data_IF_124453789087
#
_entry.id   IF_124453789087
#
_cell.length_a   1.000
_cell.length_b   1.000
_cell.length_c   1.000
_cell.angle_alpha   90.00
_cell.angle_beta   90.00
_cell.angle_gamma   90.00
#
_symmetry.space_group_name_H-M   'P 1'
#
loop_
_entity.id
_entity.type
_entity.pdbx_description
1 polymer ?
#
# COMPACT_ATOMS: atom_id res chain seq x y z
N UNK A 1 -14.49 4.68 31.51
CA UNK A 1 -14.31 3.78 30.53
C UNK A 1 -15.48 2.77 30.05
N UNK A 2 -15.94 3.03 28.79
CA UNK A 2 -16.93 1.65 28.49
C UNK A 2 -16.12 0.55 27.95
N UNK A 3 -17.47 -0.49 28.03
CA UNK A 3 -16.72 -2.09 27.56
C UNK A 3 -16.14 -1.25 25.96
N UNK A 4 -17.09 -0.79 25.23
CA UNK A 4 -17.20 -0.21 23.52
C UNK A 4 -15.59 0.41 23.53
N UNK A 5 -15.50 1.14 24.63
CA UNK A 5 -14.13 2.21 24.53
C UNK A 5 -12.79 1.54 24.49
N UNK A 6 -12.94 0.48 25.53
CA UNK A 6 -11.70 -0.51 25.82
C UNK A 6 -11.73 -1.23 24.27
N UNK A 7 -12.70 -2.01 23.78
CA UNK A 7 -12.34 -2.64 22.54
C UNK A 7 -12.08 -1.89 21.42
N UNK A 8 -12.69 -0.82 21.16
CA UNK A 8 -12.35 0.32 20.21
C UNK A 8 -10.93 0.55 20.11
N UNK A 9 -10.68 1.13 21.21
CA UNK A 9 -9.05 1.11 21.74
C UNK A 9 -7.80 0.32 21.36
N UNK A 10 -8.24 -1.12 21.76
CA UNK A 10 -7.30 -2.01 21.37
C UNK A 10 -7.73 -2.30 19.61
N UNK A 11 -8.46 -2.62 19.08
CA UNK A 11 -8.39 -2.46 17.86
C UNK A 11 -7.92 -1.69 16.73
N UNK A 12 -8.25 -0.51 17.04
CA UNK A 12 -6.75 0.51 16.77
C UNK A 12 -5.32 0.41 17.32
N UNK A 13 -5.17 0.60 18.24
CA UNK A 13 -3.64 0.55 18.94
C UNK A 13 -2.95 -0.97 18.75
N UNK A 14 -4.07 -1.57 18.42
CA UNK A 14 -3.16 -2.90 18.29
C UNK A 14 -3.71 -3.86 17.24
N UNK A 15 -4.82 -3.85 16.87
CA UNK A 15 -4.94 -5.02 16.05
C UNK A 15 -4.64 -4.43 14.38
N UNK A 16 -5.04 -3.34 14.20
CA UNK A 16 -4.87 -2.83 13.14
C UNK A 16 -3.23 -2.47 12.46
N UNK A 17 -2.27 -2.26 13.76
CA UNK A 17 -1.32 -1.53 13.50
C UNK A 17 -0.43 -3.34 13.18
N UNK A 18 -1.12 -4.52 13.81
CA UNK A 18 -0.31 -5.37 13.37
C UNK A 18 -1.05 -6.41 12.02
N UNK A 19 -1.88 -5.58 11.59
CA UNK A 19 -2.45 -6.21 10.22
C UNK A 19 -1.40 -5.79 9.55
N UNK A 20 -1.25 -4.21 9.86
CA UNK A 20 -0.81 -3.29 8.68
C UNK A 20 0.75 -4.28 8.40
N UNK A 21 1.26 -4.23 9.54
CA UNK A 21 2.72 -5.13 9.89
C UNK A 21 3.05 -6.32 8.85
N UNK A 22 1.82 -7.44 9.19
CA UNK A 22 1.55 -8.49 8.64
C UNK A 22 1.94 -8.44 7.09
N UNK A 23 0.53 -7.68 6.58
CA UNK A 23 0.35 -7.12 5.04
C UNK A 23 1.85 -6.70 4.70
N UNK A 24 2.45 -5.82 5.03
CA UNK A 24 3.98 -5.37 4.40
C UNK A 24 4.56 -6.42 4.47
N UNK A 25 4.61 -7.07 5.42
CA UNK A 25 6.18 -8.56 5.20
C UNK A 25 5.39 -8.87 4.22
N UNK A 26 4.83 -9.23 3.99
CA UNK A 26 3.66 -10.16 2.76
C UNK A 26 3.87 -9.38 1.60
N UNK A 27 3.78 -8.35 1.55
CA UNK A 27 4.28 -7.38 0.26
C UNK A 27 5.61 -7.50 -0.01
N UNK A 28 6.47 -6.84 0.84
CA UNK A 28 7.85 -7.28 1.15
C UNK A 28 8.17 -8.72 0.32
N UNK A 29 7.55 -9.65 0.79
CA UNK A 29 8.21 -11.09 0.51
C UNK A 29 7.46 -11.56 -1.65
N UNK A 30 6.45 -10.83 -1.28
CA UNK A 30 6.00 -10.78 -3.10
C UNK A 30 7.31 -10.03 -3.72
N UNK A 31 7.70 -9.08 -3.46
CA UNK A 31 8.22 -8.30 -4.08
C UNK A 31 9.86 -8.99 -4.52
N UNK A 32 10.61 -9.63 -2.94
CA UNK A 32 11.50 -10.00 -3.64
C UNK A 32 11.28 -11.44 -4.51
N UNK A 33 10.20 -12.20 -4.20
CA UNK A 33 9.68 -13.65 -5.07
C UNK A 33 9.54 -12.93 -6.35
N UNK A 34 9.21 -11.81 -6.67
CA UNK A 34 8.84 -11.54 -7.86
C UNK A 34 10.33 -10.83 -8.74
N UNK A 35 11.52 -9.93 -7.87
CA UNK A 35 12.51 -9.97 -8.04
C UNK A 35 13.53 -10.94 -8.67
N UNK A 36 13.94 -12.45 -7.67
CA UNK A 36 14.31 -13.61 -7.95
C UNK A 36 13.43 -14.36 -9.56
N UNK A 37 11.99 -14.00 -9.69
CA UNK A 37 11.76 -14.73 -10.92
C UNK A 37 12.04 -13.97 -12.12
N UNK A 38 12.57 -12.36 -12.04
CA UNK A 38 12.71 -11.60 -13.11
C UNK A 38 14.50 -12.17 -13.85
N UNK A 39 15.31 -12.64 -12.46
CA UNK A 39 16.20 -12.88 -12.75
C UNK A 39 16.79 -14.03 -13.57
N UNK A 40 15.64 -14.98 -12.96
CA UNK A 40 16.01 -16.53 -13.77
C UNK A 40 15.32 -16.70 -15.33
N UNK A 41 15.03 -14.93 -16.00
CA UNK A 41 15.25 -15.34 -17.56
C UNK A 41 14.17 -15.55 -18.00
N UNK A 42 13.20 -15.67 -17.56
CA UNK A 42 11.75 -16.14 -18.01
C UNK A 42 11.21 -15.03 -18.90
N UNK A 43 11.86 -14.46 -19.87
CA UNK A 43 11.37 -12.73 -20.57
C UNK A 43 10.44 -12.81 -21.56
N UNK A 44 9.11 -13.90 -21.62
CA UNK A 44 8.01 -13.76 -21.81
C UNK A 44 6.87 -13.43 -21.52
N UNK A 45 7.09 -12.96 -20.18
CA UNK A 45 5.92 -12.75 -19.27
C UNK A 45 6.37 -11.31 -18.51
N UNK A 46 7.39 -9.96 -18.85
CA UNK A 46 8.08 -9.82 -17.98
C UNK A 46 6.85 -8.41 -17.75
N UNK A 47 5.71 -7.86 -18.90
CA UNK A 47 4.65 -6.83 -18.40
C UNK A 47 3.92 -7.28 -17.37
N UNK A 48 3.53 -8.27 -16.87
CA UNK A 48 2.88 -8.87 -15.75
C UNK A 48 3.42 -8.61 -14.53
N UNK A 49 4.71 -8.78 -14.13
CA UNK A 49 5.43 -9.17 -13.46
C UNK A 49 5.74 -8.08 -12.82
N UNK A 50 6.15 -6.84 -13.78
CA UNK A 50 6.20 -5.25 -13.85
C UNK A 50 4.69 -5.05 -12.89
N UNK A 51 4.17 -5.16 -13.18
CA UNK A 51 2.46 -4.92 -12.59
C UNK A 51 2.26 -5.33 -11.23
N UNK A 52 2.82 -6.60 -10.98
CA UNK A 52 2.91 -7.12 -9.87
C UNK A 52 3.55 -6.81 -9.13
N UNK A 53 5.12 -6.05 -9.09
CA UNK A 53 5.97 -5.64 -8.12
C UNK A 53 5.23 -4.14 -8.26
N UNK A 54 4.87 -3.40 -9.24
CA UNK A 54 4.27 -2.22 -8.80
C UNK A 54 2.96 -2.21 -8.02
N UNK A 55 2.21 -3.20 -8.08
CA UNK A 55 1.53 -3.30 -7.27
C UNK A 55 1.50 -3.99 -5.69
N UNK A 56 2.24 -4.66 -5.55
CA UNK A 56 2.71 -5.16 -4.04
C UNK A 56 3.81 -3.42 -3.56
N UNK A 57 4.46 -3.29 -4.46
CA UNK A 57 5.17 -1.57 -3.78
C UNK A 57 4.13 -0.83 -3.40
N UNK A 58 2.86 -0.20 -4.12
CA UNK A 58 1.82 0.62 -3.31
C UNK A 58 1.27 0.26 -2.55
N UNK A 59 0.88 -1.34 -2.27
CA UNK A 59 0.10 -1.92 -0.92
C UNK A 59 1.29 -1.78 0.04
N UNK A 60 2.62 -1.72 -0.35
CA UNK A 60 3.72 -2.07 0.96
C UNK A 60 3.66 -0.43 1.54
N UNK A 61 3.60 0.68 0.55
CA UNK A 61 3.90 2.11 1.19
C UNK A 61 2.44 2.11 1.52
N UNK A 62 1.39 1.90 0.86
CA UNK A 62 0.08 2.06 1.77
C UNK A 62 -0.42 1.80 2.87
N UNK A 63 -0.01 0.63 3.53
CA UNK A 63 -0.01 -0.33 4.99
C UNK A 63 1.42 0.36 5.80
N UNK A 64 2.39 1.15 5.42
CA UNK A 64 3.18 2.16 6.10
C UNK A 64 2.12 2.93 6.31
N UNK A 65 1.97 4.13 5.60
CA UNK A 65 0.99 5.12 5.40
C UNK A 65 -0.15 5.20 6.56
N UNK A 66 -0.68 3.80 6.01
CA UNK A 66 -2.07 3.22 7.15
C UNK A 66 -1.50 3.50 8.22
N UNK A 67 -0.59 2.88 8.89
CA UNK A 67 -0.02 2.69 10.60
C UNK A 67 0.05 4.20 11.07
N UNK A 68 0.84 4.97 10.44
CA UNK A 68 0.89 6.69 10.89
C UNK A 68 -0.52 7.38 10.71
N UNK A 69 -1.32 6.85 9.52
CA UNK A 69 -2.41 7.71 9.54
C UNK A 69 -3.49 7.48 10.71
N UNK A 70 -3.59 6.35 11.02
CA UNK A 70 -5.06 5.79 11.51
C UNK A 70 -4.11 5.18 13.47
N UNK A 71 -2.79 4.90 13.41
CA UNK A 71 -2.30 5.11 14.93
C UNK A 71 -2.27 6.41 15.67
N UNK A 72 -1.75 7.70 14.86
CA UNK A 72 -1.52 8.87 15.57
C UNK A 72 -3.12 9.67 15.98
N UNK A 73 -3.80 9.51 15.33
CA UNK A 73 -5.45 10.44 15.41
C UNK A 73 -5.99 8.85 16.68
N UNK A 74 -6.01 8.11 16.94
CA UNK A 74 -5.81 6.92 17.55
C UNK A 74 -5.52 7.55 18.89
N UNK A 75 -4.18 7.49 18.59
CA UNK A 75 -3.23 7.61 20.43
C UNK A 75 -3.38 9.44 20.37
N UNK A 76 -3.89 10.03 19.79
CA UNK A 76 -4.12 11.36 20.25
C UNK A 76 -5.74 11.18 21.29
N UNK A 77 -6.85 10.88 20.41
CA UNK A 77 -8.07 10.35 21.22
C UNK A 77 -7.91 9.58 22.96
N UNK A 78 -6.96 8.87 23.24
CA UNK A 78 -6.86 7.98 23.99
C UNK A 78 -5.65 8.91 25.11
N UNK A 79 -4.95 9.36 24.90
CA UNK A 79 -3.89 9.88 25.55
C UNK A 79 -4.56 10.63 26.93
N UNK A 80 -4.36 10.53 28.35
CA UNK A 80 -4.88 11.68 29.02
C UNK A 80 -3.61 12.97 28.91
N UNK A 81 -4.46 13.95 28.13
CA UNK A 81 -4.01 15.10 28.57
C UNK A 81 -3.85 16.02 29.54
N UNK A 82 -4.21 15.30 30.88
CA UNK A 82 -3.77 15.98 32.34
C UNK A 82 -2.73 15.63 32.85
N UNK A 83 -2.19 14.55 32.38
CA UNK A 83 -1.22 13.76 32.70
C UNK A 83 0.09 13.76 32.33
N UNK A 84 0.40 13.70 30.63
CA UNK A 84 0.74 14.08 29.63
C UNK A 84 0.73 15.47 28.58
N UNK A 85 1.21 16.79 29.26
CA UNK A 85 0.85 17.76 28.54
C UNK A 85 1.98 18.14 27.42
N UNK A 86 3.26 17.46 27.51
CA UNK A 86 4.53 17.87 26.89
C UNK A 86 4.58 16.63 25.55
N UNK A 87 3.79 15.54 25.58
CA UNK A 87 3.55 14.23 24.90
C UNK A 87 1.76 14.55 23.57
N UNK A 88 1.64 14.52 24.83
CA UNK A 88 -0.14 15.01 24.10
C UNK A 88 0.11 16.30 22.81
N UNK A 89 1.05 17.24 23.01
CA UNK A 89 1.56 18.65 22.23
C UNK A 89 1.95 18.09 20.95
N UNK A 90 3.13 17.15 21.32
CA UNK A 90 3.92 16.66 19.71
C UNK A 90 2.92 15.72 19.06
N UNK A 91 2.33 15.16 19.69
CA UNK A 91 1.69 13.85 19.14
C UNK A 91 0.63 14.81 18.25
N UNK A 92 0.01 16.20 18.52
CA UNK A 92 -1.18 16.78 17.97
C UNK A 92 -0.74 17.27 16.99
N UNK A 93 0.51 18.01 17.24
CA UNK A 93 1.49 18.07 16.32
C UNK A 93 1.91 17.37 15.04
N UNK A 94 2.45 16.29 14.95
CA UNK A 94 2.54 15.28 14.26
C UNK A 94 1.66 14.43 13.60
N UNK A 95 -0.03 14.62 14.20
CA UNK A 95 -0.88 14.22 13.93
C UNK A 95 -1.09 15.20 12.85
N UNK A 96 -1.37 16.65 13.10
CA UNK A 96 -1.29 17.98 12.07
C UNK A 96 -0.94 17.45 10.77
N UNK A 97 0.55 17.31 10.42
CA UNK A 97 1.20 17.38 9.37
C UNK A 97 0.66 16.07 8.73
N UNK A 98 0.79 15.02 9.57
CA UNK A 98 0.43 13.87 8.88
C UNK A 98 -0.73 13.29 8.29
N UNK A 99 -2.07 14.37 9.14
CA UNK A 99 -3.06 14.63 8.36
C UNK A 99 -3.34 15.04 7.03
N UNK A 100 -2.12 16.13 6.85
CA UNK A 100 -2.46 17.34 5.70
C UNK A 100 -1.63 16.50 4.69
N UNK A 101 -0.98 15.66 4.76
CA UNK A 101 0.47 15.32 3.98
C UNK A 101 -0.19 13.65 3.72
N UNK A 102 0.03 12.67 4.79
CA UNK A 102 -0.08 11.09 5.11
C UNK A 102 -1.70 10.62 4.31
N UNK A 103 -2.82 11.54 4.24
CA UNK A 103 -4.02 10.98 4.03
C UNK A 103 -3.63 11.43 2.18
N UNK A 104 -3.49 12.22 1.87
CA UNK A 104 -3.66 12.10 0.05
C UNK A 104 -2.64 11.33 -0.15
N UNK A 105 -1.59 10.88 0.26
CA UNK A 105 -0.31 9.84 -0.08
C UNK A 105 -1.08 8.57 -0.29
N UNK A 106 -1.75 8.52 1.26
CA UNK A 106 -2.49 7.03 1.28
C UNK A 106 -3.57 6.91 0.03
N UNK A 107 -4.80 7.57 -0.21
CA UNK A 107 -5.04 8.02 -1.32
C UNK A 107 -4.69 7.45 -2.32
N UNK A 108 -3.20 8.38 -2.58
CA UNK A 108 -3.29 8.35 -4.02
C UNK A 108 -2.10 6.51 -3.92
N UNK A 109 -2.08 6.10 -3.35
CA UNK A 109 -1.26 4.97 -3.52
C UNK A 109 -2.54 3.71 -3.58
N UNK A 110 -3.66 3.74 -2.70
CA UNK A 110 -4.82 3.30 -2.68
C UNK A 110 -5.48 3.32 -4.26
N UNK A 111 -5.22 4.43 -5.32
CA UNK A 111 -5.71 4.60 -6.14
C UNK A 111 -4.73 4.08 -7.29
N UNK A 112 -3.55 4.43 -6.91
CA UNK A 112 -2.66 3.61 -7.78
C UNK A 112 -2.54 2.00 -7.89
N UNK A 113 -3.23 1.59 -7.08
CA UNK A 113 -2.86 -0.09 -6.32
C UNK A 113 -3.95 -0.29 -7.52
N UNK A 114 -5.19 0.30 -7.34
CA UNK A 114 -6.83 0.25 -7.99
C UNK A 114 -6.60 -0.08 -9.80
N UNK A 115 -5.94 1.09 -9.85
CA UNK A 115 -5.48 1.17 -11.75
C UNK A 115 -4.64 0.32 -12.25
N UNK A 116 -3.42 -0.14 -11.43
CA UNK A 116 -2.31 -1.27 -11.54
C UNK A 116 -3.24 -2.51 -11.87
N UNK A 117 -4.20 -2.58 -10.61
CA UNK A 117 -5.14 -3.81 -10.94
C UNK A 117 -6.34 -4.10 -12.17
N UNK A 118 -6.65 -3.10 -12.66
CA UNK A 118 -7.42 -2.73 -13.45
C UNK A 118 -6.81 -2.88 -15.01
N UNK A 119 -5.44 -2.76 -14.98
CA UNK A 119 -4.76 -2.89 -16.17
C UNK A 119 -4.28 -4.51 -16.18
N UNK A 120 -3.75 -4.51 -15.16
CA UNK A 120 -3.75 -6.44 -14.92
C UNK A 120 -4.73 -7.27 -15.95
N UNK A 121 -5.90 -6.76 -15.52
CA UNK A 121 -7.08 -7.47 -15.73
C UNK A 121 -7.08 -6.77 -17.74
N UNK A 122 -7.44 -5.92 -17.79
CA UNK A 122 -7.21 -5.48 -19.19
C UNK A 122 -5.95 -6.42 -20.06
N UNK A 123 -4.62 -6.40 -19.38
CA UNK A 123 -4.50 -7.33 -20.39
C UNK A 123 -3.97 -9.03 -20.20
N UNK A 124 -4.87 -9.24 -19.10
CA UNK A 124 -5.48 -10.62 -18.87
C UNK A 124 -6.35 -10.98 -19.99
N UNK A 125 -7.44 -10.51 -20.10
CA UNK A 125 -8.49 -10.59 -20.98
C UNK A 125 -7.75 -10.00 -22.70
N UNK A 126 -7.44 -9.27 -23.24
CA UNK A 126 -6.64 -9.16 -24.34
C UNK A 126 -5.89 -10.41 -24.59
N UNK A 127 -5.03 -10.97 -24.06
CA UNK A 127 -4.18 -11.96 -24.09
C UNK A 127 -5.30 -13.20 -24.29
N UNK A 128 -6.52 -13.23 -23.93
CA UNK A 128 -7.32 -14.54 -23.66
C UNK A 128 -8.12 -14.43 -24.92
N UNK A 129 -8.69 -12.93 -25.42
CA UNK A 129 -9.48 -13.06 -26.35
C UNK A 129 -8.61 -12.79 -27.27
N UNK A 130 -7.76 -11.90 -27.54
CA UNK A 130 -6.39 -11.49 -28.83
C UNK A 130 -5.61 -12.54 -28.99
N UNK A 131 -5.26 -13.39 -29.05
CA UNK A 131 -3.41 -14.04 -28.87
C UNK A 131 -2.82 -13.40 -29.49
N UNK A 132 -3.51 -13.29 -31.30
CA UNK A 132 -2.60 -12.26 -32.40
C UNK A 132 -2.15 -11.29 -31.83
N UNK A 133 -2.61 -10.51 -31.33
CA UNK A 133 -2.36 -9.08 -30.85
C UNK A 133 -1.07 -8.67 -30.31
N UNK A 134 -0.36 -10.02 -29.23
CA UNK A 134 -0.15 -9.68 -28.25
C UNK A 134 1.41 -9.43 -28.85
N UNK A 135 1.69 -9.57 -29.31
CA UNK A 135 3.11 -9.20 -30.40
C UNK A 135 3.24 -7.65 -30.49
N UNK A 136 2.43 -6.91 -30.78
CA UNK A 136 2.32 -5.69 -31.05
C UNK A 136 2.15 -4.49 -29.23
N UNK A 137 1.77 -5.16 -28.39
CA UNK A 137 1.51 -4.34 -27.40
C UNK A 137 3.27 -4.33 -26.53
N UNK A 138 3.69 -5.28 -26.64
CA UNK A 138 5.20 -5.49 -26.28
C UNK A 138 5.89 -4.70 -26.64
N UNK A 139 5.76 -3.70 -27.73
CA UNK A 139 6.50 -2.83 -28.26
C UNK A 139 6.10 -1.48 -27.72
N UNK A 140 5.14 -1.53 -27.40
CA UNK A 140 4.62 -0.28 -26.89
C UNK A 140 4.63 0.03 -25.33
N UNK A 141 4.57 -1.06 -24.31
CA UNK A 141 4.70 -1.06 -23.00
C UNK A 141 6.15 -0.63 -22.73
N UNK A 142 6.60 -0.94 -23.57
CA UNK A 142 8.22 -0.54 -23.29
C UNK A 142 8.47 0.69 -23.26
N UNK A 143 7.74 1.40 -24.74
CA UNK A 143 7.86 2.71 -24.95
C UNK A 143 7.50 3.42 -23.61
N UNK A 144 6.09 3.03 -22.81
CA UNK A 144 5.59 3.96 -21.75
C UNK A 144 6.35 3.86 -20.39
N UNK A 145 7.19 2.82 -20.23
CA UNK A 145 8.76 2.75 -19.43
C UNK A 145 10.17 3.62 -19.60
N UNK A 146 10.07 4.30 -20.65
CA UNK A 146 11.05 4.31 -21.08
C UNK A 146 10.94 5.69 -21.27
N UNK A 147 9.99 6.46 -21.23
CA UNK A 147 9.47 7.93 -21.05
C UNK A 147 9.66 8.68 -19.44
#
# INVERSE_FOLDING_TARGET
MSTSEVISCALVIYVEPLLCCAGFILNLTCIVVFLTVWSHGYFRKTSLLLYLIALSACNAIQLILSIFVLVLPGAEQFIDEEIFYYESQMLRNMNAITVRYGYPLLMASNYASIWILSLICAQRYQSVCNPWNVCVMYKNSVFILSC
#
